data_IF_656338990582
#
_entry.id   IF_656338990582
#
_cell.length_a   1.000
_cell.length_b   1.000
_cell.length_c   1.000
_cell.angle_alpha   90.00
_cell.angle_beta   90.00
_cell.angle_gamma   90.00
#
_symmetry.space_group_name_H-M   'P 1'
#
loop_
_entity.id
_entity.type
_entity.pdbx_description
1 polymer ?
#
# COMPACT_ATOMS: atom_id res chain seq x y z
N UNK A 1 6.82 11.46 7.85
CA UNK A 1 6.26 11.46 9.27
C UNK A 1 6.27 9.95 9.43
N UNK A 2 6.72 9.87 10.83
CA UNK A 2 6.00 8.32 11.02
C UNK A 2 5.05 8.59 12.13
N UNK A 3 3.68 7.89 11.52
CA UNK A 3 2.78 7.81 12.80
C UNK A 3 2.41 6.65 13.52
N UNK A 4 2.09 6.66 14.55
CA UNK A 4 1.48 5.47 15.36
C UNK A 4 0.45 5.17 14.97
N UNK A 5 0.26 3.26 15.15
CA UNK A 5 -0.72 2.91 14.39
C UNK A 5 -2.34 3.44 15.23
N UNK A 6 -2.04 4.05 16.29
CA UNK A 6 -3.00 4.25 17.23
C UNK A 6 -3.95 6.05 16.76
N UNK A 7 -2.98 6.42 16.46
CA UNK A 7 -3.30 7.99 15.54
C UNK A 7 -3.63 8.05 13.89
N UNK A 8 -3.78 6.16 13.69
CA UNK A 8 -4.31 5.70 12.12
C UNK A 8 -5.54 5.46 12.35
N UNK A 9 -7.05 6.33 12.08
CA UNK A 9 -8.04 5.91 12.17
C UNK A 9 -8.47 4.29 11.69
N UNK A 10 -9.40 3.66 12.41
CA UNK A 10 -9.46 2.31 11.95
C UNK A 10 -10.07 2.38 10.77
N UNK A 11 -10.96 3.31 10.13
CA UNK A 11 -11.46 3.33 8.51
C UNK A 11 -10.62 3.35 7.47
N UNK A 12 -9.33 3.93 8.14
CA UNK A 12 -7.74 4.16 7.42
C UNK A 12 -7.23 2.75 7.39
N UNK A 13 -7.12 2.05 8.19
CA UNK A 13 -6.31 1.00 8.35
C UNK A 13 -7.47 -0.30 7.78
N UNK A 14 -8.40 -0.24 8.21
CA UNK A 14 -9.57 -1.16 6.81
C UNK A 14 -9.15 -1.15 5.59
N UNK A 15 -9.81 0.46 5.32
CA UNK A 15 -9.66 0.18 3.93
C UNK A 15 -7.90 -0.59 3.15
N UNK A 16 -7.03 0.40 3.55
CA UNK A 16 -5.46 -0.68 3.41
C UNK A 16 -5.73 -2.23 3.93
N UNK A 17 -6.40 -3.15 4.21
CA UNK A 17 -6.49 -4.25 4.62
C UNK A 17 -7.78 -4.88 3.81
N UNK A 18 -8.56 -4.37 3.68
CA UNK A 18 -9.31 -4.47 2.85
C UNK A 18 -9.09 -4.63 1.15
N UNK A 19 -8.36 -3.97 0.77
CA UNK A 19 -7.75 -3.98 -0.47
C UNK A 19 -6.74 -5.16 -0.66
N UNK A 20 -5.99 -5.11 0.16
CA UNK A 20 -4.36 -5.94 -0.19
C UNK A 20 -4.60 -7.28 0.36
N UNK A 21 -5.40 -7.50 1.51
CA UNK A 21 -5.26 -8.50 2.63
C UNK A 21 -6.28 -9.00 3.53
N UNK A 22 -7.48 -9.33 2.65
CA UNK A 22 -8.59 -8.69 3.27
C UNK A 22 -8.49 -10.31 4.62
N UNK A 23 -7.84 -10.74 4.98
CA UNK A 23 -7.58 -11.96 6.03
C UNK A 23 -6.11 -11.49 6.80
N UNK A 24 -6.05 -10.50 6.77
CA UNK A 24 -4.86 -10.15 7.64
C UNK A 24 -4.25 -10.19 9.22
N UNK A 25 -5.86 -10.32 9.79
CA UNK A 25 -5.50 -10.52 11.54
C UNK A 25 -5.80 -12.27 11.52
N UNK A 26 -5.85 -12.91 10.60
CA UNK A 26 -6.20 -14.24 10.34
C UNK A 26 -4.95 -15.36 10.08
N UNK A 27 -4.16 -14.87 9.65
CA UNK A 27 -3.06 -15.49 8.68
C UNK A 27 -2.01 -15.07 9.79
N UNK A 28 -0.79 -15.82 9.47
CA UNK A 28 0.46 -15.71 10.24
C UNK A 28 1.73 -15.26 8.78
N UNK A 29 1.30 -14.48 8.30
CA UNK A 29 2.25 -14.08 7.05
C UNK A 29 1.86 -14.51 5.58
N UNK A 30 1.53 -15.63 5.53
CA UNK A 30 0.84 -16.35 4.41
C UNK A 30 -0.56 -16.38 4.65
N UNK A 31 -1.04 -15.42 3.56
CA UNK A 31 -2.38 -16.46 3.25
C UNK A 31 -2.44 -17.54 1.89
N UNK A 32 -2.44 -18.78 2.88
CA UNK A 32 -2.62 -19.81 1.67
C UNK A 32 -3.88 -19.88 0.76
N UNK A 33 -4.60 -19.45 1.45
CA UNK A 33 -5.97 -19.79 0.59
C UNK A 33 -6.09 -18.31 -0.32
N UNK A 34 -5.72 -17.29 -0.31
CA UNK A 34 -5.51 -16.24 -1.39
C UNK A 34 -4.75 -16.71 -2.30
N UNK A 35 -3.55 -17.36 -1.74
CA UNK A 35 -2.40 -17.82 -3.28
C UNK A 35 -3.52 -19.16 -3.41
N UNK A 36 -3.58 -19.91 -2.99
CA UNK A 36 -4.24 -20.92 -4.04
C UNK A 36 -5.63 -20.32 -4.92
N UNK A 37 -6.42 -19.31 -4.42
CA UNK A 37 -7.44 -18.33 -5.03
C UNK A 37 -6.80 -17.96 -6.35
N UNK A 38 -5.16 -17.01 -6.38
CA UNK A 38 -4.87 -16.05 -6.76
C UNK A 38 -4.44 -16.92 -8.42
N UNK A 39 -3.80 -18.61 -7.66
CA UNK A 39 -2.84 -18.96 -8.66
C UNK A 39 -3.82 -19.93 -9.51
N UNK A 40 -4.84 -20.34 -8.90
CA UNK A 40 -6.19 -20.88 -9.91
C UNK A 40 -6.86 -19.89 -10.84
N UNK A 41 -6.82 -18.52 -10.41
CA UNK A 41 -7.53 -17.75 -11.34
C UNK A 41 -6.07 -17.51 -12.86
N UNK A 42 -4.86 -17.63 -12.04
CA UNK A 42 -3.74 -17.46 -13.42
C UNK A 42 -3.95 -18.61 -14.24
N UNK A 43 -3.86 -19.73 -13.64
CA UNK A 43 -4.25 -20.55 -14.59
C UNK A 43 -5.60 -20.87 -15.40
N UNK A 44 -6.60 -20.35 -15.02
CA UNK A 44 -7.56 -19.98 -15.99
C UNK A 44 -7.87 -19.23 -17.08
N UNK A 45 -7.24 -17.56 -16.65
CA UNK A 45 -6.93 -16.73 -17.27
C UNK A 45 -6.05 -16.95 -18.39
N UNK A 46 -4.86 -17.44 -18.19
CA UNK A 46 -3.80 -17.19 -18.67
C UNK A 46 -2.84 -16.16 -18.23
N UNK A 47 -3.58 -15.16 -17.57
CA UNK A 47 -2.75 -13.59 -17.04
C UNK A 47 -2.14 -14.12 -15.60
N UNK A 48 -1.62 -12.75 -15.46
CA UNK A 48 -1.24 -12.79 -13.90
C UNK A 48 -1.43 -11.21 -13.61
N UNK A 49 -2.52 -10.72 -14.37
CA UNK A 49 -3.90 -10.02 -13.71
C UNK A 49 -5.02 -10.36 -13.30
N UNK A 50 -4.66 -10.66 -11.96
CA UNK A 50 -5.87 -11.28 -11.24
C UNK A 50 -5.60 -10.64 -9.58
N UNK A 51 -6.25 -11.56 -8.71
CA UNK A 51 -6.08 -10.90 -7.36
C UNK A 51 -4.93 -10.86 -6.75
N UNK A 52 -4.20 -10.17 -6.46
CA UNK A 52 -2.80 -10.17 -5.50
C UNK A 52 -2.64 -11.47 -4.68
N UNK A 53 -2.00 -12.54 -5.00
CA UNK A 53 -1.62 -13.14 -3.96
C UNK A 53 -0.41 -12.82 -2.86
N UNK A 54 -0.44 -11.68 -2.43
CA UNK A 54 0.84 -11.29 -1.48
C UNK A 54 -0.42 -10.67 -0.38
N UNK A 55 0.38 -11.35 0.94
CA UNK A 55 -0.28 -10.37 2.35
C UNK A 55 0.56 -8.94 2.53
N UNK A 56 0.11 -8.09 3.34
CA UNK A 56 0.68 -6.93 3.62
C UNK A 56 2.40 -7.29 4.34
N UNK A 57 2.40 -8.60 5.32
CA UNK A 57 3.42 -8.60 5.75
C UNK A 57 4.61 -8.86 4.58
N UNK A 58 4.14 -10.03 3.62
CA UNK A 58 5.61 -10.26 2.69
C UNK A 58 5.62 -8.77 2.02
N UNK A 59 4.48 -8.03 1.67
CA UNK A 59 4.93 -6.81 0.83
C UNK A 59 5.82 -5.67 1.68
N UNK A 60 5.59 -5.67 3.20
CA UNK A 60 6.29 -4.84 3.70
C UNK A 60 7.77 -5.43 3.94
N UNK A 61 8.33 -6.89 4.10
CA UNK A 61 9.62 -7.56 3.38
C UNK A 61 9.67 -7.31 2.28
N UNK A 62 9.16 -6.94 1.22
CA UNK A 62 9.69 -6.49 -0.30
C UNK A 62 10.13 -4.98 -0.03
N UNK A 63 9.23 -4.13 0.81
CA UNK A 63 9.68 -2.87 0.75
C UNK A 63 11.09 -2.51 1.50
N UNK A 64 11.57 -3.64 2.35
CA UNK A 64 12.66 -3.88 3.02
C UNK A 64 13.95 -4.14 2.90
N UNK A 65 13.94 -5.28 2.16
CA UNK A 65 15.24 -6.32 1.67
C UNK A 65 15.50 -6.92 0.67
N UNK A 66 14.59 -6.65 -0.24
CA UNK A 66 14.60 -7.61 -1.44
C UNK A 66 15.51 -6.69 -2.64
N UNK A 67 16.36 -7.06 -3.75
CA UNK A 67 16.94 -6.84 -5.09
C UNK A 67 15.85 -7.12 -5.88
N UNK A 68 15.63 -6.98 -7.25
CA UNK A 68 14.30 -6.77 -7.75
C UNK A 68 15.08 -8.56 -8.52
N UNK A 69 16.04 -8.90 -8.28
CA UNK A 69 16.90 -9.95 -9.27
C UNK A 69 16.33 -11.24 -8.88
N UNK A 70 15.51 -11.68 -10.24
CA UNK A 70 15.05 -13.25 -9.61
C UNK A 70 13.84 -13.70 -8.66
N UNK A 71 12.42 -13.35 -9.43
CA UNK A 71 11.17 -13.01 -8.94
C UNK A 71 10.69 -14.10 -8.53
N UNK A 72 11.26 -15.49 -9.02
CA UNK A 72 10.38 -16.29 -8.08
C UNK A 72 11.29 -16.73 -6.70
N UNK A 73 12.60 -17.26 -6.72
CA UNK A 73 13.71 -17.40 -5.71
C UNK A 73 13.33 -15.83 -4.60
N UNK A 74 13.24 -14.78 -5.19
CA UNK A 74 12.49 -14.09 -4.44
C UNK A 74 11.37 -14.48 -3.65
N UNK A 75 10.17 -15.02 -4.21
CA UNK A 75 9.02 -15.01 -3.71
C UNK A 75 8.93 -16.05 -2.52
N UNK A 76 10.17 -17.14 -2.58
CA UNK A 76 10.08 -18.20 -1.52
C UNK A 76 10.83 -17.27 -0.74
N UNK A 77 11.53 -16.76 -0.74
CA UNK A 77 12.41 -16.25 0.69
C UNK A 77 11.03 -14.76 1.24
N UNK A 78 10.77 -14.11 0.79
CA UNK A 78 9.30 -13.36 1.28
C UNK A 78 8.70 -14.94 1.82
N UNK A 79 8.20 -15.53 1.62
CA UNK A 79 6.84 -16.32 1.99
C UNK A 79 7.82 -16.73 3.57
N UNK A 80 9.02 -17.19 3.60
CA UNK A 80 9.93 -17.71 4.72
C UNK A 80 10.06 -16.13 5.86
N UNK A 81 10.90 -15.23 5.12
CA UNK A 81 10.89 -13.66 5.92
C UNK A 81 9.86 -13.31 6.71
N UNK A 82 8.30 -13.93 5.65
CA UNK A 82 7.11 -12.73 6.23
C UNK A 82 6.80 -13.44 7.58
N UNK A 83 6.47 -14.85 7.80
CA UNK A 83 6.69 -16.01 8.86
C UNK A 83 7.55 -15.70 10.16
N UNK A 84 8.31 -15.49 9.76
CA UNK A 84 9.60 -14.89 10.91
C UNK A 84 9.46 -13.87 11.30
N UNK A 85 8.72 -12.51 10.60
CA UNK A 85 8.32 -11.79 11.16
C UNK A 85 7.31 -11.57 11.92
N UNK A 86 6.50 -12.14 11.75
CA UNK A 86 5.13 -12.22 12.20
C UNK A 86 5.15 -13.05 13.99
N UNK A 87 6.12 -13.72 13.63
CA UNK A 87 6.79 -14.41 15.14
C UNK A 87 7.39 -13.73 15.83
N UNK A 88 7.77 -12.61 15.73
CA UNK A 88 8.60 -11.02 16.38
C UNK A 88 7.95 -9.61 16.40
N UNK A 89 6.81 -9.80 15.41
CA UNK A 89 6.19 -8.37 15.85
C UNK A 89 4.53 -8.67 15.60
N UNK A 90 3.87 -8.01 16.10
CA UNK A 90 2.80 -8.18 16.49
C UNK A 90 2.17 -7.62 14.98
N UNK A 91 0.52 -7.97 14.48
CA UNK A 91 -0.13 -7.85 13.27
C UNK A 91 -0.08 -6.32 13.49
N UNK A 92 -0.74 -5.30 14.59
CA UNK A 92 -0.80 -3.69 14.60
C UNK A 92 0.95 -3.03 14.44
N UNK A 93 2.08 -4.12 15.11
CA UNK A 93 3.34 -3.30 14.64
C UNK A 93 3.70 -3.55 13.16
N UNK A 94 2.92 -4.97 12.13
CA UNK A 94 3.27 -4.94 11.11
C UNK A 94 2.67 -3.85 10.45
N UNK A 95 1.40 -3.32 10.41
CA UNK A 95 0.43 -2.38 9.80
C UNK A 95 0.87 -1.60 9.77
N UNK A 96 1.34 -0.95 11.25
CA UNK A 96 2.03 0.42 11.44
C UNK A 96 3.62 0.71 10.36
N UNK A 97 3.93 -0.61 10.49
CA UNK A 97 5.50 -0.07 9.39
C UNK A 97 5.18 -0.51 7.98
N UNK A 98 4.13 -1.20 7.85
CA UNK A 98 3.80 -1.58 6.42
C UNK A 98 2.96 0.21 6.08
N UNK A 99 1.85 0.77 7.22
CA UNK A 99 1.56 2.05 6.82
C UNK A 99 2.71 3.08 6.09
N UNK A 100 3.49 3.03 7.17
CA UNK A 100 4.56 4.40 7.05
C UNK A 100 5.35 3.83 5.67
N UNK A 101 5.74 2.70 5.40
CA UNK A 101 6.94 2.30 4.60
C UNK A 101 6.20 2.48 2.56
N UNK A 102 4.33 2.34 3.02
CA UNK A 102 4.18 1.89 1.56
C UNK A 102 4.50 3.56 0.59
N UNK A 103 4.69 3.57 -0.72
CA UNK A 103 5.11 4.53 -1.70
C UNK A 103 4.11 4.88 -2.24
N UNK A 104 3.62 6.11 -1.92
CA UNK A 104 2.54 6.58 -2.77
C UNK A 104 2.82 7.37 -3.94
N UNK A 105 4.34 6.91 -4.70
CA UNK A 105 4.65 8.31 -5.96
C UNK A 105 5.67 9.51 -5.24
N UNK A 106 4.46 10.64 -5.29
CA UNK A 106 5.16 11.91 -3.77
C UNK A 106 5.45 11.46 -3.02
N UNK A 107 4.82 10.68 -2.07
CA UNK A 107 5.09 10.61 -0.66
C UNK A 107 5.20 9.40 -0.02
N UNK A 108 6.08 8.73 0.63
CA UNK A 108 6.11 7.61 1.68
C UNK A 108 5.50 7.69 3.28
N UNK A 109 4.94 6.83 2.79
CA UNK A 109 4.04 6.37 4.20
C UNK A 109 2.39 7.26 3.81
N UNK A 110 1.15 6.70 4.90
CA UNK A 110 0.07 6.89 4.88
C UNK A 110 -0.27 8.64 4.90
N UNK A 111 0.41 9.11 6.08
CA UNK A 111 0.57 10.33 7.10
C UNK A 111 0.88 11.26 5.71
N UNK A 112 2.30 11.24 5.04
CA UNK A 112 2.75 11.98 4.00
C UNK A 112 1.72 12.21 2.67
N UNK A 113 1.09 10.63 2.47
CA UNK A 113 0.14 11.26 1.25
C UNK A 113 -0.85 11.53 1.83
N UNK A 114 -1.62 11.73 2.82
CA UNK A 114 -2.93 12.57 3.36
C UNK A 114 -2.60 13.63 3.26
N UNK A 115 -0.96 14.12 3.39
CA UNK A 115 -1.11 16.11 3.45
C UNK A 115 -0.77 15.93 1.87
N UNK A 116 0.47 15.08 1.03
CA UNK A 116 0.52 15.76 -0.13
C UNK A 116 -0.55 15.43 -1.04
N UNK A 117 -1.51 14.80 -1.05
CA UNK A 117 -2.40 14.20 -1.74
C UNK A 117 -4.11 15.46 -1.10
N UNK A 118 -4.09 15.60 -0.26
CA UNK A 118 -5.49 16.00 0.59
C UNK A 118 -5.43 17.57 1.37
N UNK A 119 -3.89 17.81 1.78
CA UNK A 119 -3.84 18.96 2.46
C UNK A 119 -3.82 18.40 4.07
N UNK A 120 -4.19 17.52 4.27
CA UNK A 120 -4.79 17.02 6.18
C UNK A 120 -3.77 15.89 6.16
N UNK A 121 -3.80 15.96 7.92
CA UNK A 121 -3.45 15.21 8.63
C UNK A 121 -4.18 13.48 8.34
N UNK A 122 -3.95 12.52 8.59
CA UNK A 122 -4.19 10.93 8.38
C UNK A 122 -5.09 10.74 9.51
N UNK A 123 -5.00 11.40 10.39
CA UNK A 123 -6.06 11.46 11.46
C UNK A 123 -7.56 12.13 11.20
N UNK A 124 -7.29 13.02 10.27
CA UNK A 124 -8.59 13.89 9.57
C UNK A 124 -9.23 13.10 8.37
N UNK A 125 -8.88 12.48 7.81
CA UNK A 125 -9.69 11.75 6.49
C UNK A 125 -10.46 10.78 6.44
N UNK A 126 -11.56 10.98 5.87
CA UNK A 126 -13.03 10.30 6.22
C UNK A 126 -12.50 9.17 4.90
N UNK A 127 -13.67 8.20 5.13
CA UNK A 127 -13.86 6.57 4.56
C UNK A 127 -13.22 6.73 3.19
N UNK A 128 -13.70 7.84 2.30
CA UNK A 128 -13.76 7.93 0.91
C UNK A 128 -11.82 8.14 0.37
N UNK A 129 -11.26 9.65 0.90
CA UNK A 129 -9.81 9.90 1.15
C UNK A 129 -9.17 8.45 1.51
N UNK A 130 -9.75 8.07 2.57
CA UNK A 130 -8.77 6.48 2.90
C UNK A 130 -8.72 5.33 1.55
N UNK A 131 -10.27 5.13 1.37
CA UNK A 131 -10.50 4.23 -0.17
C UNK A 131 -9.34 4.48 -1.35
N UNK A 132 -9.28 5.86 -1.46
CA UNK A 132 -8.51 6.39 -2.68
C UNK A 132 -7.07 6.17 -2.05
N UNK A 133 -6.57 6.29 -0.94
CA UNK A 133 -5.11 6.46 -0.97
C UNK A 133 -4.80 4.58 -0.61
N UNK A 134 -6.02 3.54 -0.33
CA UNK A 134 -5.42 2.21 -0.61
C UNK A 134 -5.32 1.59 -2.12
N UNK A 135 -6.60 2.62 -2.71
CA UNK A 135 -6.29 1.97 -4.22
C UNK A 135 -5.22 2.82 -5.48
N UNK A 136 -5.18 3.73 -5.15
CA UNK A 136 -3.46 3.90 -5.51
C UNK A 136 -2.07 3.18 -5.14
N UNK A 137 -2.05 2.62 -4.11
CA UNK A 137 -0.93 1.44 -4.29
C UNK A 137 -1.20 0.40 -5.37
N UNK A 138 -2.18 0.02 -5.62
CA UNK A 138 -2.60 -1.22 -6.36
C UNK A 138 -1.90 -0.95 -8.22
N UNK A 139 -2.70 0.29 -8.59
CA UNK A 139 -1.95 0.77 -9.68
C UNK A 139 -2.14 2.03 -9.55
N UNK A 140 -0.91 2.41 -9.04
CA UNK A 140 0.00 4.67 -8.86
C UNK A 140 -0.55 4.80 -10.18
N UNK A 141 0.27 3.75 -11.09
CA UNK A 141 0.01 5.36 -12.44
C UNK A 141 -1.31 5.36 -13.01
N UNK A 142 -2.05 4.30 -12.65
CA UNK A 142 -3.94 4.28 -13.20
C UNK A 142 -4.82 5.15 -12.18
N UNK A 143 -4.57 5.01 -11.13
CA UNK A 143 -4.97 5.33 -9.86
C UNK A 143 -4.59 6.84 -9.42
N UNK A 144 -4.57 7.86 -10.02
CA UNK A 144 -3.94 9.29 -9.28
C UNK A 144 -5.23 9.99 -8.89
N UNK A 145 -5.12 10.23 -7.70
CA UNK A 145 -6.26 10.94 -7.00
C UNK A 145 -6.03 12.44 -7.22
N UNK A 146 -5.05 13.21 -8.01
CA UNK A 146 -4.49 14.32 -7.90
C UNK A 146 -4.06 14.73 -9.97
N UNK A 147 -4.14 15.61 -10.33
CA UNK A 147 -3.77 16.39 -10.81
C UNK A 147 -2.11 17.13 -11.25
N UNK A 148 -1.40 16.11 -12.20
CA UNK A 148 0.06 16.63 -12.87
C UNK A 148 0.44 17.30 -13.55
N UNK A 149 0.91 19.00 -13.19
CA UNK A 149 1.43 19.75 -14.16
C UNK A 149 2.74 19.53 -14.52
N UNK A 150 3.08 20.16 -15.64
CA UNK A 150 4.99 20.09 -16.05
C UNK A 150 4.99 21.67 -15.47
N UNK A 151 6.26 21.22 -14.90
CA UNK A 151 7.39 22.77 -14.32
C UNK A 151 7.65 23.86 -15.34
N UNK A 152 8.14 25.11 -15.43
CA UNK A 152 9.02 25.51 -15.81
C UNK A 152 10.39 25.00 -16.57
N UNK A 153 10.79 24.27 -15.55
CA UNK A 153 12.09 23.18 -15.48
C UNK A 153 11.97 22.16 -16.08
N UNK A 154 10.35 21.32 -16.55
CA UNK A 154 10.90 20.56 -17.60
C UNK A 154 10.05 19.18 -16.29
N UNK A 155 10.09 19.88 -14.76
CA UNK A 155 9.83 18.70 -13.59
C UNK A 155 8.28 18.81 -13.83
N UNK A 156 7.92 17.57 -13.34
CA UNK A 156 6.49 17.38 -13.11
C UNK A 156 6.11 17.49 -11.62
N UNK A 157 5.31 17.84 -11.23
CA UNK A 157 4.20 18.19 -9.55
C UNK A 157 2.79 18.02 -10.03
N UNK A 158 2.64 18.00 -8.77
CA UNK A 158 1.13 18.00 -8.15
C UNK A 158 0.15 19.33 -8.35
N UNK A 159 -0.80 19.67 -9.59
CA UNK A 159 -1.05 20.93 -9.51
C UNK A 159 -2.04 21.10 -8.47
N UNK A 160 -2.19 22.16 -7.96
CA UNK A 160 -2.70 23.78 -7.12
C UNK A 160 -3.26 24.45 -7.61
N UNK A 161 -4.38 24.58 -7.14
CA UNK A 161 -5.60 26.24 -7.13
C UNK A 161 -4.73 27.35 -6.38
N UNK A 162 -4.82 28.77 -6.45
CA UNK A 162 -4.62 29.99 -6.13
C UNK A 162 -4.38 30.01 -4.19
N UNK A 163 -5.16 29.27 -3.81
CA UNK A 163 -5.06 28.71 -2.39
C UNK A 163 -3.96 27.48 -2.07
N UNK A 164 -3.23 27.06 -2.95
CA UNK A 164 -2.87 25.83 -2.44
C UNK A 164 -3.68 24.50 -2.23
N UNK A 165 -4.65 24.76 -2.81
CA UNK A 165 -5.13 23.10 -2.32
C UNK A 165 -4.67 22.43 -3.67
N UNK A 166 -4.85 20.87 -3.16
CA UNK A 166 -4.75 19.72 -4.57
C UNK A 166 -5.32 19.87 -5.44
N UNK A 167 -5.39 19.88 -6.84
CA UNK A 167 -6.81 19.78 -7.53
C UNK A 167 -6.57 17.87 -7.97
N UNK A 168 -8.06 17.23 -7.79
CA UNK A 168 -8.59 16.23 -7.96
C UNK A 168 -8.84 15.83 -9.47
N UNK A 169 -9.05 14.77 -10.16
CA UNK A 169 -9.36 14.31 -11.02
C UNK A 169 -11.03 13.88 -10.98
#
# INVERSE_FOLDING_TARGET
EVVDITDIPEHVQLAFISIEDERFYTHDGVDIKGLTRAGLEVLRTGTLEGPGGSTITQQLIKLTHLTPDKALERKAVEIFLARDLEQKMSKDEILENYLNKINFSYAWGVQAASEVYFGKDVGDIDIAQAAVLAATIKAPTYYRPYIVEEAEDGSYRIAKDEEGNVLHN
#
